data_IF_581765281780
#
_entry.id   IF_581765281780
#
_cell.length_a   1.000
_cell.length_b   1.000
_cell.length_c   1.000
_cell.angle_alpha   90.00
_cell.angle_beta   90.00
_cell.angle_gamma   90.00
#
_symmetry.space_group_name_H-M   'P 1'
#
loop_
_entity.id
_entity.type
_entity.pdbx_description
1 polymer ?
#
# COMPACT_ATOMS: atom_id res chain seq x y z
N UNK A 1 -14.87 -21.65 17.27
CA UNK A 1 -13.95 -21.98 16.02
C UNK A 1 -12.84 -21.25 16.65
N UNK A 2 -11.65 -21.85 16.45
CA UNK A 2 -10.26 -21.05 17.02
C UNK A 2 -9.57 -20.43 16.19
N UNK A 3 -9.07 -19.92 16.25
CA UNK A 3 -8.28 -19.08 15.09
C UNK A 3 -6.87 -19.58 15.20
N UNK A 4 -6.71 -19.45 14.06
CA UNK A 4 -5.14 -19.98 13.56
C UNK A 4 -4.26 -19.72 14.37
N UNK A 5 -3.38 -20.88 14.83
CA UNK A 5 -1.94 -20.63 16.01
C UNK A 5 -1.08 -20.53 14.63
N UNK A 6 -0.15 -19.59 15.15
CA UNK A 6 1.24 -18.58 14.47
C UNK A 6 2.00 -19.99 15.06
N UNK A 7 2.78 -20.68 14.13
CA UNK A 7 3.85 -21.87 14.81
C UNK A 7 5.35 -20.74 13.63
N UNK A 8 6.32 -20.55 14.40
CA UNK A 8 7.13 -19.84 14.14
C UNK A 8 8.61 -21.03 13.76
N UNK A 9 8.50 -20.81 12.37
CA UNK A 9 9.43 -22.09 11.05
C UNK A 9 9.10 -23.47 11.25
N UNK A 10 7.96 -23.71 11.17
CA UNK A 10 7.23 -25.00 11.91
C UNK A 10 8.14 -26.14 10.69
N UNK A 11 8.33 -27.62 11.40
CA UNK A 11 8.84 -28.42 10.29
C UNK A 11 7.62 -29.34 9.99
N UNK A 12 7.28 -29.32 8.67
CA UNK A 12 6.20 -29.87 8.19
C UNK A 12 6.88 -31.62 7.84
N UNK A 13 6.55 -32.63 8.50
CA UNK A 13 7.04 -33.80 7.80
C UNK A 13 6.05 -34.06 7.03
N UNK A 14 6.51 -35.06 5.80
CA UNK A 14 5.40 -35.60 4.87
C UNK A 14 5.36 -37.09 5.62
N UNK A 15 4.33 -37.22 6.43
CA UNK A 15 3.95 -38.98 7.09
C UNK A 15 2.52 -39.01 6.31
N UNK A 16 2.80 -40.29 5.44
CA UNK A 16 2.07 -41.21 4.75
C UNK A 16 1.29 -40.59 3.52
N UNK A 17 1.92 -39.11 2.81
CA UNK A 17 1.03 -38.25 2.05
C UNK A 17 0.66 -37.36 2.83
N UNK A 18 0.50 -36.87 3.88
CA UNK A 18 0.37 -36.02 4.61
C UNK A 18 1.37 -35.01 5.34
N UNK A 19 1.13 -34.12 4.71
CA UNK A 19 2.28 -32.85 5.84
C UNK A 19 1.69 -32.69 7.25
N UNK A 20 2.79 -33.37 8.60
CA UNK A 20 2.24 -33.27 10.01
C UNK A 20 2.96 -31.92 10.71
N UNK A 21 3.04 -31.77 11.75
CA UNK A 21 3.29 -30.57 12.41
C UNK A 21 4.60 -31.76 12.94
N UNK A 22 5.63 -31.79 13.19
CA UNK A 22 6.76 -32.26 14.13
C UNK A 22 7.50 -31.14 14.93
N UNK A 23 7.45 -31.37 16.31
CA UNK A 23 8.53 -30.78 17.39
C UNK A 23 9.01 -31.86 17.96
N UNK A 24 10.59 -31.90 18.13
CA UNK A 24 11.03 -30.69 18.32
C UNK A 24 12.15 -30.14 17.36
N UNK A 25 12.34 -29.03 16.89
CA UNK A 25 13.14 -28.24 15.87
C UNK A 25 14.90 -28.76 15.88
N UNK A 26 15.41 -29.66 15.23
CA UNK A 26 17.26 -29.74 15.41
C UNK A 26 17.38 -29.46 13.62
N UNK A 27 16.48 -29.93 12.52
CA UNK A 27 16.79 -30.11 11.23
C UNK A 27 17.03 -28.75 10.20
N UNK A 28 16.31 -27.49 10.84
CA UNK A 28 16.06 -26.34 10.64
C UNK A 28 16.77 -25.31 10.88
N UNK A 29 17.93 -25.32 12.43
CA UNK A 29 18.54 -24.67 12.57
C UNK A 29 19.22 -23.68 11.61
N UNK A 30 19.88 -24.38 10.15
CA UNK A 30 20.21 -24.06 9.22
C UNK A 30 20.05 -22.96 8.33
N UNK A 31 17.89 -23.05 8.36
CA UNK A 31 17.44 -22.29 7.55
C UNK A 31 17.06 -20.76 8.55
N UNK A 32 16.92 -21.55 9.87
CA UNK A 32 16.58 -20.29 10.44
C UNK A 32 17.59 -18.68 10.20
N UNK A 33 18.95 -19.75 10.96
CA UNK A 33 19.93 -19.11 10.90
C UNK A 33 20.47 -18.64 10.01
N UNK A 34 20.22 -18.95 8.75
CA UNK A 34 20.30 -18.29 7.30
C UNK A 34 19.84 -16.56 7.14
N UNK A 35 20.90 -15.64 7.33
CA UNK A 35 20.43 -14.27 7.45
C UNK A 35 19.67 -13.60 5.97
N UNK A 36 19.34 -14.24 4.82
CA UNK A 36 19.13 -14.41 3.61
C UNK A 36 18.19 -15.12 3.20
N UNK A 37 17.23 -15.79 4.27
CA UNK A 37 16.10 -16.32 4.02
C UNK A 37 14.82 -15.84 4.98
N UNK A 38 13.99 -16.08 4.86
CA UNK A 38 12.34 -15.21 5.43
C UNK A 38 12.09 -16.36 6.59
N UNK A 39 11.95 -15.77 7.41
CA UNK A 39 11.08 -16.42 8.67
C UNK A 39 9.93 -16.48 8.30
N UNK A 40 8.95 -18.10 8.43
CA UNK A 40 7.75 -18.09 7.94
C UNK A 40 6.90 -19.18 8.72
N UNK A 41 5.90 -18.39 8.73
CA UNK A 41 4.86 -19.57 9.46
C UNK A 41 4.85 -20.79 8.85
N UNK A 42 4.12 -21.85 8.94
CA UNK A 42 3.25 -23.29 8.80
C UNK A 42 2.94 -23.05 6.98
N UNK A 43 2.13 -22.07 6.68
CA UNK A 43 1.69 -21.85 5.71
C UNK A 43 2.74 -21.26 4.15
N UNK A 44 3.90 -21.02 4.92
CA UNK A 44 5.38 -20.38 4.09
C UNK A 44 4.87 -19.06 3.89
N UNK A 45 4.17 -18.11 4.84
CA UNK A 45 3.86 -16.87 4.94
C UNK A 45 4.40 -15.64 5.78
N UNK A 46 5.18 -14.96 5.73
CA UNK A 46 6.24 -14.18 6.05
C UNK A 46 5.24 -14.06 7.52
N UNK A 47 6.51 -14.21 8.67
CA UNK A 47 6.63 -14.15 9.90
C UNK A 47 6.81 -12.16 9.70
N UNK A 48 6.29 -11.22 11.22
CA UNK A 48 6.83 -10.15 11.26
C UNK A 48 7.87 -9.98 12.13
N UNK A 49 9.71 -10.49 11.97
CA UNK A 49 10.13 -10.68 12.97
C UNK A 49 10.85 -9.49 12.44
N UNK A 50 11.87 -9.03 13.65
CA UNK A 50 13.20 -8.57 13.55
C UNK A 50 13.70 -8.65 12.36
N UNK A 51 14.32 -9.66 11.86
CA UNK A 51 15.07 -10.51 11.08
C UNK A 51 14.27 -9.91 9.55
N UNK A 52 13.30 -10.77 9.48
CA UNK A 52 12.62 -10.20 8.30
C UNK A 52 12.45 -8.68 7.74
N UNK A 53 12.27 -7.98 8.99
CA UNK A 53 11.89 -6.91 8.69
C UNK A 53 13.29 -5.80 8.41
N UNK A 54 14.08 -6.02 8.90
CA UNK A 54 15.71 -5.49 8.62
C UNK A 54 16.12 -6.13 7.17
N UNK A 55 15.54 -7.55 6.72
CA UNK A 55 16.00 -7.94 5.43
C UNK A 55 15.83 -7.36 4.47
N UNK A 56 14.11 -7.05 5.02
CA UNK A 56 13.74 -6.23 3.62
C UNK A 56 13.81 -4.75 3.59
N UNK A 57 14.04 -3.80 4.55
CA UNK A 57 14.45 -2.50 4.91
C UNK A 57 15.28 -2.87 4.27
N UNK A 58 16.54 -2.94 4.44
CA UNK A 58 18.23 -3.29 3.85
C UNK A 58 17.96 -3.40 2.53
N UNK A 59 17.24 -4.49 1.96
CA UNK A 59 17.13 -4.28 0.00
C UNK A 59 16.21 -3.42 -0.26
N UNK A 60 15.47 -2.33 0.46
CA UNK A 60 14.25 -1.61 -0.18
C UNK A 60 15.45 0.00 0.03
N UNK A 61 16.13 -0.46 0.88
CA UNK A 61 17.49 0.89 1.30
C UNK A 61 18.80 0.75 0.57
N UNK A 62 18.80 0.18 -0.11
CA UNK A 62 19.94 -0.25 -1.18
C UNK A 62 19.40 -0.73 -2.48
N UNK A 63 18.52 -0.81 -2.97
CA UNK A 63 18.26 -0.73 -4.52
C UNK A 63 17.80 0.65 -4.43
N UNK A 64 18.48 0.75 -5.72
CA UNK A 64 18.77 2.54 -6.72
C UNK A 64 17.66 2.98 -7.31
N UNK A 65 16.47 1.65 -7.51
CA UNK A 65 15.10 1.99 -8.36
C UNK A 65 14.07 2.96 -6.84
N UNK A 66 14.23 2.70 -5.85
CA UNK A 66 13.62 3.11 -4.68
C UNK A 66 14.38 4.64 -4.11
N UNK A 67 15.91 4.40 -4.35
CA UNK A 67 16.27 5.65 -3.62
C UNK A 67 16.88 6.93 -4.61
N UNK A 68 16.18 6.46 -6.15
CA UNK A 68 16.22 7.14 -6.77
C UNK A 68 16.45 9.40 -6.66
N UNK A 69 15.80 9.36 -5.58
CA UNK A 69 15.09 10.61 -4.49
C UNK A 69 16.13 10.84 -3.72
N UNK A 70 16.46 12.31 -3.54
CA UNK A 70 16.98 12.76 -1.93
C UNK A 70 15.80 12.96 -1.06
N UNK A 71 15.78 12.19 0.25
CA UNK A 71 14.47 12.44 0.93
C UNK A 71 14.69 13.41 1.82
N UNK A 72 15.72 14.40 1.68
CA UNK A 72 15.58 15.24 2.28
C UNK A 72 15.33 16.74 1.55
N UNK A 73 15.10 16.53 0.12
CA UNK A 73 14.81 17.28 -0.61
C UNK A 73 13.41 17.19 -0.73
N UNK A 74 13.31 15.97 -1.04
CA UNK A 74 11.31 15.51 -0.97
C UNK A 74 10.99 16.41 0.25
N UNK A 75 11.49 16.33 1.16
CA UNK A 75 10.71 16.68 2.70
C UNK A 75 10.78 18.55 2.10
N UNK A 76 11.55 18.91 1.69
CA UNK A 76 10.90 20.29 1.47
C UNK A 76 10.27 20.79 0.48
N UNK A 77 10.04 19.72 -0.66
CA UNK A 77 9.27 20.17 -1.95
C UNK A 77 7.58 19.79 -0.72
N UNK A 78 7.68 18.49 0.24
CA UNK A 78 6.00 18.46 0.54
C UNK A 78 5.76 19.65 1.40
N UNK A 79 7.49 20.12 2.60
CA UNK A 79 6.52 21.46 3.13
C UNK A 79 6.45 22.44 2.22
N UNK A 80 6.78 22.74 1.06
CA UNK A 80 6.85 23.88 0.30
C UNK A 80 5.35 23.69 -0.36
N UNK A 81 4.75 22.72 -0.43
CA UNK A 81 2.92 22.56 -0.28
C UNK A 81 2.59 23.33 0.23
N UNK A 82 2.81 23.92 1.70
CA UNK A 82 1.38 24.14 2.73
C UNK A 82 2.36 26.22 2.77
N UNK A 83 3.61 26.38 2.09
CA UNK A 83 4.26 27.36 2.60
C UNK A 83 4.44 28.92 1.55
N UNK A 84 4.09 30.01 1.44
CA UNK A 84 4.85 30.62 -0.23
C UNK A 84 3.43 31.22 -0.69
N UNK A 85 3.42 31.28 -1.81
CA UNK A 85 2.55 31.88 -2.47
C UNK A 85 1.40 30.98 -3.44
N UNK A 86 0.25 31.17 -4.01
CA UNK A 86 -0.04 30.10 -4.68
C UNK A 86 0.57 29.15 -5.98
N UNK A 87 1.57 30.24 -6.75
CA UNK A 87 2.27 29.34 -7.61
C UNK A 87 3.11 29.10 -7.21
N UNK A 88 4.09 28.94 -6.07
CA UNK A 88 4.96 28.13 -5.40
C UNK A 88 4.30 26.65 -4.66
N UNK A 89 3.24 27.11 -3.79
CA UNK A 89 2.15 26.20 -3.56
C UNK A 89 2.01 24.73 -4.61
N UNK A 90 1.46 25.46 -5.97
CA UNK A 90 1.29 24.46 -6.99
C UNK A 90 2.54 23.80 -7.79
N UNK A 91 3.40 24.69 -7.42
CA UNK A 91 4.43 24.00 -8.36
C UNK A 91 4.82 22.67 -7.01
N UNK A 92 5.34 22.60 -6.10
CA UNK A 92 5.57 21.74 -5.12
C UNK A 92 4.63 20.52 -4.73
N UNK A 93 3.27 20.95 -4.88
CA UNK A 93 2.41 19.76 -5.39
C UNK A 93 2.33 18.99 -6.75
N UNK A 94 2.62 19.67 -7.68
CA UNK A 94 2.73 18.73 -8.74
C UNK A 94 3.90 18.18 -8.71
N UNK A 95 5.13 18.48 -8.13
CA UNK A 95 6.33 17.68 -8.04
C UNK A 95 5.91 16.89 -6.86
N UNK A 96 5.39 17.08 -5.79
CA UNK A 96 4.74 16.01 -4.82
C UNK A 96 4.24 14.68 -5.73
N UNK A 97 3.25 15.19 -6.38
CA UNK A 97 2.58 13.81 -7.23
C UNK A 97 3.00 13.20 -7.91
N UNK A 98 4.17 14.17 -8.38
CA UNK A 98 4.73 13.25 -9.81
C UNK A 98 5.89 12.24 -9.08
N UNK A 99 6.38 12.69 -8.38
CA UNK A 99 7.19 11.86 -7.79
C UNK A 99 6.72 10.75 -6.85
N UNK A 100 5.45 10.66 -6.21
CA UNK A 100 4.88 9.45 -5.56
C UNK A 100 4.59 8.90 -6.89
N UNK A 101 4.05 9.14 -7.81
CA UNK A 101 3.26 8.60 -9.15
C UNK A 101 4.60 7.54 -9.43
N UNK A 102 5.43 8.18 -10.06
CA UNK A 102 6.62 7.93 -10.63
C UNK A 102 7.51 6.81 -9.43
N UNK A 103 7.49 6.90 -7.98
CA UNK A 103 8.45 5.83 -7.26
C UNK A 103 7.53 4.33 -7.17
N UNK A 104 6.26 4.88 -6.94
CA UNK A 104 5.47 3.66 -6.61
C UNK A 104 4.59 2.72 -7.45
N UNK A 105 5.21 3.52 -8.99
CA UNK A 105 4.00 2.53 -10.16
C UNK A 105 2.95 2.67 -10.13
N UNK A 106 2.10 3.83 -9.22
CA UNK A 106 0.76 3.84 -9.20
C UNK A 106 -0.07 4.46 -11.03
N UNK A 107 0.92 4.68 -12.36
CA UNK A 107 0.37 4.67 -13.12
C UNK A 107 -0.65 5.90 -12.71
N UNK A 108 -1.14 7.13 -12.54
CA UNK A 108 -2.05 7.77 -12.53
C UNK A 108 -2.84 7.93 -13.85
N UNK A 109 -4.13 7.92 -13.43
CA UNK A 109 -5.13 7.34 -14.39
C UNK A 109 -4.54 7.84 -15.88
N UNK A 110 -3.88 7.17 -17.01
CA UNK A 110 -4.05 7.93 -18.54
C UNK A 110 -5.69 8.21 -18.32
N UNK A 111 -5.89 9.10 -19.28
CA UNK A 111 -7.83 9.20 -19.64
C UNK A 111 -7.91 8.65 -20.47
N UNK A 112 -7.52 7.25 -20.75
CA UNK A 112 -8.86 6.57 -21.65
C UNK A 112 -8.27 6.50 -22.92
N UNK A 113 -8.93 6.78 -24.13
CA UNK A 113 -8.67 7.08 -25.78
C UNK A 113 -8.79 8.29 -26.06
N UNK A 114 -8.73 9.54 -25.26
CA UNK A 114 -8.92 11.19 -25.21
C UNK A 114 -7.47 10.84 -25.25
N UNK A 115 -6.83 12.14 -26.09
CA UNK A 115 -5.52 12.56 -25.92
C UNK A 115 -5.50 13.81 -24.98
N UNK A 116 -4.49 13.76 -24.16
CA UNK A 116 -4.45 14.41 -23.00
C UNK A 116 -4.64 16.13 -23.32
N UNK A 117 -4.12 16.44 -24.15
CA UNK A 117 -3.70 18.02 -24.94
C UNK A 117 -5.54 18.04 -25.11
N UNK A 118 -6.12 17.82 -25.70
CA UNK A 118 -7.43 17.61 -25.82
C UNK A 118 -8.36 18.28 -24.54
N UNK A 119 -8.31 17.69 -23.90
CA UNK A 119 -8.98 17.60 -22.28
C UNK A 119 -7.98 18.80 -22.04
N UNK A 120 -6.84 19.20 -21.80
CA UNK A 120 -6.05 19.84 -21.02
C UNK A 120 -6.64 21.67 -22.01
N UNK A 121 -6.69 21.37 -23.24
CA UNK A 121 -7.28 22.52 -23.96
C UNK A 121 -8.56 22.96 -23.61
N UNK A 122 -9.28 22.01 -23.56
CA UNK A 122 -11.15 22.32 -23.20
C UNK A 122 -11.62 22.35 -21.85
N UNK A 123 -10.43 22.53 -21.15
CA UNK A 123 -10.14 23.04 -19.47
C UNK A 123 -9.95 24.47 -19.42
N UNK A 124 -8.98 25.06 -20.46
CA UNK A 124 -8.01 26.03 -20.59
C UNK A 124 -7.27 25.82 -19.28
N UNK A 125 -6.56 24.78 -19.08
CA UNK A 125 -5.38 24.39 -18.59
C UNK A 125 -4.22 24.60 -18.87
N UNK A 126 -3.37 25.03 -18.32
CA UNK A 126 -1.93 25.30 -18.85
C UNK A 126 -0.88 24.31 -18.25
N UNK A 127 -0.02 23.66 -18.80
CA UNK A 127 1.06 22.98 -18.33
C UNK A 127 1.69 23.44 -17.04
N UNK A 128 1.97 23.05 -15.86
CA UNK A 128 2.95 23.36 -15.04
C UNK A 128 4.26 22.93 -15.10
N UNK A 129 5.15 24.10 -15.17
CA UNK A 129 6.57 23.36 -14.91
C UNK A 129 7.24 22.90 -13.83
N UNK A 130 7.98 22.13 -13.35
CA UNK A 130 8.02 21.58 -12.37
C UNK A 130 10.04 21.40 -11.99
N UNK A 131 10.27 21.86 -11.71
CA UNK A 131 12.04 21.70 -11.21
C UNK A 131 12.03 20.26 -10.94
N UNK A 132 13.25 20.04 -11.69
CA UNK A 132 13.83 18.40 -11.21
C UNK A 132 14.87 18.75 -9.89
N UNK A 133 14.71 17.94 -8.81
CA UNK A 133 15.55 17.75 -7.91
C UNK A 133 17.41 17.62 -7.96
N UNK A 134 17.50 17.08 -9.37
CA UNK A 134 19.26 16.82 -9.52
C UNK A 134 19.78 18.44 -10.37
N UNK A 135 20.72 18.34 -9.59
CA UNK A 135 22.02 19.79 -10.25
C UNK A 135 22.04 18.66 -11.95
N UNK A 136 21.62 19.35 -12.73
CA UNK A 136 22.02 19.29 -14.31
C UNK A 136 20.87 18.41 -15.20
N UNK A 137 19.75 17.83 -14.38
CA UNK A 137 18.35 18.29 -15.29
C UNK A 137 17.95 18.88 -15.69
N UNK A 138 16.97 19.05 -17.01
CA UNK A 138 15.79 19.81 -17.70
C UNK A 138 14.59 20.13 -16.97
N UNK A 139 13.97 21.46 -17.08
CA UNK A 139 12.89 21.35 -16.60
C UNK A 139 11.35 20.67 -16.60
N UNK A 140 10.84 19.78 -16.17
CA UNK A 140 10.13 18.99 -16.31
C UNK A 140 8.54 19.49 -16.68
N UNK A 141 7.28 19.42 -17.51
CA UNK A 141 6.42 19.82 -17.63
C UNK A 141 5.22 18.60 -17.35
N UNK A 142 4.64 19.01 -16.16
CA UNK A 142 3.64 18.09 -15.33
C UNK A 142 2.06 18.53 -16.30
N UNK A 143 1.40 17.59 -17.07
CA UNK A 143 0.60 17.35 -17.36
C UNK A 143 -0.37 16.28 -17.51
N UNK A 144 -2.01 16.25 -17.70
CA UNK A 144 -2.16 15.09 -17.35
C UNK A 144 -3.01 14.95 -16.49
N UNK A 145 -3.11 13.39 -16.05
CA UNK A 145 -3.33 12.65 -14.46
C UNK A 145 -2.76 13.13 -13.59
N UNK A 146 -1.41 13.44 -13.63
CA UNK A 146 -0.28 14.57 -12.24
C UNK A 146 -0.97 16.05 -12.30
N UNK A 147 -0.93 17.01 -13.35
CA UNK A 147 -1.77 18.28 -13.00
C UNK A 147 -3.13 18.26 -12.28
N UNK A 148 -4.16 17.12 -12.83
CA UNK A 148 -5.42 16.98 -12.27
C UNK A 148 -5.31 16.87 -10.65
N UNK A 149 -4.89 15.52 -10.49
CA UNK A 149 -4.51 15.40 -9.08
C UNK A 149 -3.81 16.60 -8.37
N UNK A 150 -2.95 17.38 -8.68
CA UNK A 150 -2.29 18.57 -8.33
C UNK A 150 -3.37 19.69 -7.72
N UNK A 151 -4.01 20.40 -8.80
CA UNK A 151 -5.05 21.06 -8.92
C UNK A 151 -6.16 20.63 -8.04
N UNK A 152 -6.66 19.58 -7.83
CA UNK A 152 -7.41 19.23 -6.55
C UNK A 152 -6.59 18.83 -5.10
N UNK A 153 -5.49 18.77 -5.01
CA UNK A 153 -4.96 18.62 -3.96
C UNK A 153 -4.63 19.82 -3.30
N UNK A 154 -4.44 21.29 -4.22
CA UNK A 154 -4.34 22.37 -3.97
C UNK A 154 -5.38 22.75 -3.50
N UNK A 155 -6.50 22.35 -3.79
CA UNK A 155 -8.14 23.00 -3.65
C UNK A 155 -8.94 22.24 -2.37
N UNK A 156 -8.05 21.44 -1.51
CA UNK A 156 -8.24 20.62 -0.17
C UNK A 156 -8.28 21.56 0.81
N UNK A 157 -9.37 22.25 1.37
CA UNK A 157 -9.00 22.89 2.75
C UNK A 157 -8.86 22.30 3.48
N UNK A 158 -7.69 23.09 4.84
CA UNK A 158 -7.29 22.56 5.79
C UNK A 158 -6.42 21.30 5.54
N UNK A 159 -5.69 20.83 4.58
CA UNK A 159 -5.16 19.99 4.09
C UNK A 159 -4.07 19.46 5.04
N UNK A 160 -3.53 20.41 5.83
CA UNK A 160 -2.22 19.83 6.74
C UNK A 160 -2.94 19.83 7.82
N UNK A 161 -4.03 20.27 8.48
CA UNK A 161 -4.89 19.80 9.77
C UNK A 161 -5.47 18.25 9.54
N UNK A 162 -6.16 18.02 8.22
CA UNK A 162 -6.29 16.82 8.07
C UNK A 162 -5.86 15.69 8.04
N UNK A 163 -4.54 15.63 7.06
CA UNK A 163 -3.42 14.89 7.20
C UNK A 163 -3.03 14.70 9.21
N UNK A 164 -3.14 15.56 9.85
CA UNK A 164 -2.08 15.43 11.12
C UNK A 164 -2.73 14.53 11.89
N UNK A 165 -4.24 15.07 11.77
CA UNK A 165 -5.74 14.11 12.37
C UNK A 165 -5.90 12.67 11.94
N UNK A 166 -4.73 12.43 11.01
CA UNK A 166 -5.56 11.20 10.17
C UNK A 166 -6.89 11.11 9.41
N UNK A 167 -7.55 12.39 9.15
CA UNK A 167 -8.44 11.93 8.34
C UNK A 167 -8.85 11.15 6.76
N UNK A 168 -9.44 10.11 7.09
CA UNK A 168 -9.83 9.13 6.16
C UNK A 168 -10.70 9.66 4.51
N UNK A 169 -11.59 10.73 4.91
CA UNK A 169 -11.82 11.04 3.67
C UNK A 169 -10.99 11.61 3.01
N UNK A 170 -10.09 12.07 3.62
CA UNK A 170 -8.69 12.87 2.36
C UNK A 170 -8.48 11.86 1.24
N UNK A 171 -8.74 10.15 1.65
CA UNK A 171 -8.04 9.61 0.86
C UNK A 171 -9.57 9.63 -0.79
N UNK A 172 -10.84 8.98 0.07
CA UNK A 172 -11.53 9.43 -1.54
C UNK A 172 -12.06 10.53 -2.27
N UNK A 173 -11.47 11.50 -0.92
CA UNK A 173 -11.79 12.78 -1.83
C UNK A 173 -10.12 12.95 -2.98
N UNK A 174 -9.20 12.84 -2.54
CA UNK A 174 -8.45 12.66 -3.83
C UNK A 174 -8.34 11.62 -4.17
N UNK A 175 -8.48 10.26 -4.31
CA UNK A 175 -8.94 9.09 -5.17
C UNK A 175 -10.08 9.71 -6.46
N UNK A 176 -10.93 10.03 -6.23
CA UNK A 176 -12.02 10.29 -6.81
C UNK A 176 -12.40 11.83 -7.50
N UNK A 177 -11.48 12.71 -6.65
CA UNK A 177 -11.38 14.61 -7.61
C UNK A 177 -11.20 14.02 -8.97
N UNK A 178 -10.38 12.96 -9.63
CA UNK A 178 -9.61 13.20 -11.27
C UNK A 178 -11.20 13.19 -11.88
N UNK A 179 -11.79 11.66 -11.31
CA UNK A 179 -13.37 11.45 -11.93
C UNK A 179 -14.32 12.49 -11.68
N UNK A 180 -14.22 13.52 -10.69
CA UNK A 180 -15.39 14.49 -10.10
C UNK A 180 -15.27 15.51 -11.19
N UNK A 181 -14.07 16.01 -11.21
CA UNK A 181 -13.26 17.28 -11.95
C UNK A 181 -13.80 17.15 -13.51
N UNK A 182 -13.39 15.51 -13.91
CA UNK A 182 -13.72 15.54 -15.37
C UNK A 182 -14.81 14.91 -15.85
N UNK A 183 -15.81 14.74 -15.19
CA UNK A 183 -17.09 14.36 -15.30
C UNK A 183 -17.67 15.61 -15.13
N UNK A 184 -17.72 16.32 -13.92
CA UNK A 184 -18.44 17.79 -13.81
C UNK A 184 -18.25 18.47 -14.87
N UNK A 185 -17.28 18.68 -15.35
CA UNK A 185 -16.77 19.29 -16.43
C UNK A 185 -17.01 19.10 -18.35
N UNK A 186 -17.80 17.57 -18.04
CA UNK A 186 -18.76 16.94 -19.03
C UNK A 186 -17.40 16.79 -20.07
N UNK A 187 -15.93 16.42 -19.74
CA UNK A 187 -14.93 16.80 -20.57
C UNK A 187 -14.56 15.31 -20.70
N UNK A 188 -15.01 14.23 -19.99
CA UNK A 188 -14.43 12.40 -20.13
C UNK A 188 -15.08 11.79 -19.46
N UNK A 189 -15.42 10.57 -19.09
CA UNK A 189 -16.12 9.46 -18.36
C UNK A 189 -14.75 9.04 -17.99
N UNK A 190 -14.85 9.39 -17.05
CA UNK A 190 -13.39 8.57 -15.91
C UNK A 190 -14.26 7.38 -15.10
N UNK A 191 -14.41 6.27 -15.33
CA UNK A 191 -14.08 5.20 -14.60
C UNK A 191 -13.22 4.48 -13.84
N UNK A 192 -11.84 5.04 -14.04
CA UNK A 192 -10.52 4.63 -13.16
C UNK A 192 -10.35 5.42 -11.99
N UNK A 193 -10.44 5.22 -10.97
CA UNK A 193 -10.28 5.71 -9.17
C UNK A 193 -8.84 5.91 -8.86
N UNK A 194 -8.25 7.23 -8.17
CA UNK A 194 -6.58 7.08 -8.51
C UNK A 194 -6.58 6.45 -6.28
N UNK A 195 -7.35 5.60 -6.04
CA UNK A 195 -7.42 5.26 -4.82
C UNK A 195 -6.00 5.03 -4.05
N UNK A 196 -4.93 4.16 -4.98
CA UNK A 196 -4.24 3.30 -4.26
C UNK A 196 -3.12 4.64 -4.04
N UNK A 197 -2.95 5.31 -5.17
CA UNK A 197 -2.13 6.45 -5.32
C UNK A 197 -3.05 7.46 -3.80
N UNK A 198 -3.70 7.79 -3.71
CA UNK A 198 -4.14 8.74 -3.00
C UNK A 198 -3.81 8.18 -1.48
N UNK A 199 -3.54 7.10 -0.77
CA UNK A 199 -3.38 6.61 0.47
C UNK A 199 -1.73 6.62 0.30
N UNK A 200 -0.94 6.41 -0.34
CA UNK A 200 0.49 6.53 -0.58
C UNK A 200 0.61 7.74 -0.74
N UNK A 201 -0.19 9.05 -1.07
CA UNK A 201 0.12 10.33 -0.89
C UNK A 201 -0.16 11.04 0.04
N UNK A 202 -0.94 10.15 1.18
CA UNK A 202 -1.53 10.66 2.61
C UNK A 202 -0.14 9.59 3.22
N UNK A 203 -0.23 9.02 3.31
CA UNK A 203 1.06 7.80 4.03
C UNK A 203 2.43 8.97 3.79
N UNK A 204 2.86 8.86 2.33
CA UNK A 204 3.83 9.39 2.29
C UNK A 204 4.16 10.92 2.95
N UNK A 205 3.36 11.81 3.09
CA UNK A 205 3.60 13.45 3.39
C UNK A 205 3.28 13.17 4.92
N UNK A 206 2.45 12.70 5.22
CA UNK A 206 2.78 12.60 6.59
C UNK A 206 4.01 11.92 7.28
N UNK A 207 4.51 11.00 6.85
CA UNK A 207 5.94 10.40 6.78
C UNK A 207 6.77 11.35 7.05
N UNK A 208 6.75 12.32 5.73
CA UNK A 208 8.00 13.09 6.12
C UNK A 208 7.86 14.25 6.46
N UNK A 209 6.49 14.85 6.84
CA UNK A 209 6.16 15.77 7.72
C UNK A 209 6.48 15.77 9.06
N UNK A 210 6.92 14.36 9.56
CA UNK A 210 6.90 13.23 10.62
C UNK A 210 5.27 14.09 11.72
N UNK A 211 4.35 13.55 11.04
CA UNK A 211 3.26 14.02 11.52
C UNK A 211 2.72 12.02 12.35
N UNK A 212 3.50 11.28 11.73
CA UNK A 212 3.42 9.96 12.26
C UNK A 212 2.40 9.08 11.17
N UNK A 213 1.96 7.67 11.52
CA UNK A 213 1.87 6.95 10.56
C UNK A 213 0.43 6.76 10.58
N UNK A 214 0.01 7.47 9.81
CA UNK A 214 -1.42 8.23 10.25
C UNK A 214 -2.22 7.41 8.85
N UNK A 215 -1.61 6.74 7.98
CA UNK A 215 -2.45 6.24 6.70
C UNK A 215 -1.67 5.52 6.52
N UNK A 216 -2.67 3.52 6.51
CA UNK A 216 -2.32 2.64 5.67
C UNK A 216 -2.12 2.75 4.42
N UNK A 217 -1.24 2.21 3.56
CA UNK A 217 -1.11 1.84 2.07
C UNK A 217 -1.91 1.03 1.30
N UNK A 218 -2.69 1.68 0.44
CA UNK A 218 -3.66 0.45 -0.77
C UNK A 218 -2.26 0.29 -1.79
N UNK A 219 -2.02 -1.06 -1.60
CA UNK A 219 -1.41 -1.62 -2.58
C UNK A 219 -2.39 -2.92 -3.12
N UNK A 220 -2.77 -3.21 -4.27
CA UNK A 220 -2.59 -4.53 -5.01
C UNK A 220 -2.42 -5.75 -4.62
N UNK A 221 -0.77 -6.07 -4.55
CA UNK A 221 -0.33 -6.78 -3.91
C UNK A 221 -0.62 -7.42 -2.95
N UNK A 222 -0.53 -6.54 -1.53
CA UNK A 222 -1.17 -6.61 -0.18
C UNK A 222 -2.41 -6.76 0.08
N UNK A 223 -3.45 -6.61 -1.06
CA UNK A 223 -5.34 -6.12 -0.42
C UNK A 223 -5.12 -7.84 -1.03
N UNK A 224 -4.46 -7.96 -2.11
CA UNK A 224 -4.52 -9.52 -2.76
C UNK A 224 -4.29 -10.84 -1.66
N UNK A 225 -3.28 -10.51 -1.08
CA UNK A 225 -2.98 -11.35 0.64
C UNK A 225 -3.36 -11.16 1.81
N UNK A 226 -4.22 -9.96 2.09
CA UNK A 226 -4.54 -9.35 3.50
C UNK A 226 -5.50 -10.48 4.09
N UNK A 227 -6.16 -10.84 3.48
CA UNK A 227 -7.41 -11.63 4.04
C UNK A 227 -6.86 -12.93 5.03
N UNK A 228 -5.64 -13.28 4.73
CA UNK A 228 -4.90 -14.09 5.70
C UNK A 228 -4.09 -13.71 6.97
N UNK A 229 -3.26 -12.18 6.62
CA UNK A 229 -3.09 -11.86 8.06
C UNK A 229 -4.43 -11.50 8.74
N UNK A 230 -5.27 -10.81 7.93
CA UNK A 230 -6.54 -10.60 9.32
C UNK A 230 -7.02 -12.18 10.07
N UNK A 231 -7.24 -13.31 9.09
CA UNK A 231 -7.37 -14.52 9.69
C UNK A 231 -6.09 -14.56 10.57
N UNK A 232 -4.94 -14.69 10.48
CA UNK A 232 -3.43 -14.63 11.67
C UNK A 232 -3.78 -13.86 12.90
N UNK A 233 -4.02 -12.79 12.56
CA UNK A 233 -3.55 -11.53 13.27
C UNK A 233 -4.62 -11.15 13.71
N UNK A 234 -5.90 -10.38 13.11
CA UNK A 234 -6.99 -9.40 13.19
C UNK A 234 -7.33 -10.21 14.77
N UNK A 235 -7.51 -9.19 15.75
CA UNK A 235 -8.81 -9.82 17.09
C UNK A 235 -10.26 -8.77 17.33
N UNK A 236 -10.74 -8.78 18.12
CA UNK A 236 -12.10 -8.52 18.77
C UNK A 236 -13.52 -8.69 17.35
N UNK A 237 -14.15 -7.57 17.23
CA UNK A 237 -15.14 -7.40 16.97
C UNK A 237 -14.95 -7.67 15.02
N UNK A 238 -13.32 -6.85 14.90
CA UNK A 238 -12.92 -6.95 13.53
C UNK A 238 -12.79 -7.81 12.75
N UNK A 239 -12.34 -9.00 14.03
CA UNK A 239 -12.04 -10.73 13.43
C UNK A 239 -13.85 -11.31 13.07
N UNK A 240 -14.72 -10.72 13.75
CA UNK A 240 -15.91 -11.15 13.20
C UNK A 240 -16.23 -10.42 11.60
N UNK A 241 -15.24 -10.29 11.05
CA UNK A 241 -15.30 -10.22 9.60
C UNK A 241 -14.97 -11.32 9.15
N UNK A 242 -15.68 -12.44 8.74
CA UNK A 242 -15.30 -14.03 8.23
C UNK A 242 -14.72 -13.34 6.77
N UNK A 243 -13.39 -14.09 7.53
CA UNK A 243 -12.35 -14.15 6.19
C UNK A 243 -12.36 -15.02 5.17
N UNK A 244 -13.52 -15.73 5.07
CA UNK A 244 -14.02 -16.64 4.13
C UNK A 244 -14.73 -15.51 3.18
N UNK A 245 -15.95 -14.49 3.73
CA UNK A 245 -15.98 -13.25 3.40
C UNK A 245 -15.28 -12.32 1.99
N UNK A 246 -14.18 -12.57 2.51
CA UNK A 246 -12.75 -11.56 2.60
C UNK A 246 -11.97 -12.61 1.27
N UNK A 247 -12.60 -13.57 0.94
CA UNK A 247 -12.19 -14.05 -0.45
C UNK A 247 -13.36 -14.65 -1.38
N UNK A 248 -13.46 -15.27 -2.38
CA UNK A 248 -14.01 -15.79 -3.30
C UNK A 248 -13.25 -16.46 -4.86
N UNK A 249 -13.87 -17.38 -4.98
CA UNK A 249 -13.92 -17.94 -5.91
C UNK A 249 -13.95 -17.73 -7.27
N UNK A 250 -13.39 -17.36 -7.91
CA UNK A 250 -13.51 -16.51 -9.58
C UNK A 250 -12.97 -17.77 -10.30
N UNK A 251 -13.92 -17.92 -11.47
CA UNK A 251 -13.53 -19.40 -12.61
C UNK A 251 -14.37 -19.31 -13.72
N UNK A 252 -14.14 -19.56 -15.00
CA UNK A 252 -14.63 -20.05 -15.66
C UNK A 252 -14.06 -21.47 -15.95
N UNK A 253 -15.57 -22.53 -16.32
CA UNK A 253 -15.62 -24.18 -16.49
C UNK A 253 -13.91 -24.31 -16.42
N UNK A 254 -13.94 -25.09 -15.19
CA UNK A 254 -12.75 -25.89 -14.31
C UNK A 254 -11.55 -25.19 -14.25
N UNK A 255 -11.64 -23.86 -14.16
CA UNK A 255 -10.82 -23.21 -13.17
C UNK A 255 -11.22 -22.23 -11.80
N UNK A 256 -10.60 -23.19 -10.86
CA UNK A 256 -10.79 -22.36 -9.12
C UNK A 256 -9.82 -21.48 -8.76
N UNK A 257 -9.95 -20.48 -8.43
CA UNK A 257 -8.72 -19.48 -8.42
C UNK A 257 -9.64 -18.59 -7.17
N UNK A 258 -8.97 -18.61 -5.61
CA UNK A 258 -9.41 -17.75 -4.67
C UNK A 258 -8.65 -16.45 -4.87
N UNK A 259 -9.27 -15.35 -5.23
CA UNK A 259 -8.87 -13.91 -4.55
C UNK A 259 -9.78 -13.15 -3.95
N UNK A 260 -9.06 -11.73 -3.18
CA UNK A 260 -9.29 -11.11 -2.20
C UNK A 260 -10.71 -10.06 -2.88
N UNK A 261 -11.37 -9.69 -1.90
CA UNK A 261 -12.59 -8.97 -2.30
C UNK A 261 -12.69 -7.68 -1.69
N UNK A 262 -11.00 -7.30 -1.11
CA UNK A 262 -10.78 -6.55 -0.47
C UNK A 262 -10.35 -5.09 -1.14
N UNK A 263 -10.56 -5.47 -2.77
CA UNK A 263 -10.26 -4.74 -3.49
C UNK A 263 -11.59 -3.92 -4.25
N UNK A 264 -12.65 -4.52 -3.29
CA UNK A 264 -14.14 -3.76 -3.19
C UNK A 264 -13.99 -2.98 -2.84
N UNK A 265 -13.24 -2.49 -1.79
CA UNK A 265 -13.07 -0.96 -1.33
C UNK A 265 -12.92 0.20 -1.49
N UNK A 266 -12.17 0.22 -2.81
CA UNK A 266 -12.10 1.68 -3.57
C UNK A 266 -13.16 1.85 -4.34
N UNK A 267 -14.09 0.99 -4.65
CA UNK A 267 -15.25 1.35 -5.15
C UNK A 267 -16.47 2.20 -4.16
N UNK A 268 -16.29 2.36 -2.81
CA UNK A 268 -17.37 2.69 -1.90
C UNK A 268 -16.87 4.14 -1.35
N UNK A 269 -17.28 5.26 -1.02
CA UNK A 269 -16.75 6.21 0.02
C UNK A 269 -16.10 6.16 1.80
N UNK A 270 -16.60 5.27 2.12
CA UNK A 270 -16.60 4.51 3.19
C UNK A 270 -15.03 3.80 2.86
N UNK A 271 -14.78 3.09 1.77
CA UNK A 271 -14.07 1.92 1.76
C UNK A 271 -12.69 2.00 1.98
N UNK A 272 -12.26 3.33 2.29
CA UNK A 272 -10.72 3.51 2.78
C UNK A 272 -10.83 3.39 4.57
N UNK A 273 -11.82 3.98 4.87
CA UNK A 273 -11.86 3.40 6.76
C UNK A 273 -12.75 2.49 7.19
N UNK A 274 -13.27 1.43 6.00
CA UNK A 274 -12.96 0.05 6.44
C UNK A 274 -11.52 -0.62 6.05
N UNK A 275 -10.84 -0.24 5.30
CA UNK A 275 -9.55 -0.73 4.82
C UNK A 275 -8.22 -0.45 6.12
N UNK A 276 -9.08 0.73 6.14
CA UNK A 276 -8.22 1.03 7.32
C UNK A 276 -8.19 0.30 9.01
N UNK A 277 -9.41 0.60 9.15
CA UNK A 277 -10.17 -0.44 10.70
C UNK A 277 -9.77 -1.81 10.69
N UNK A 278 -9.64 -2.23 9.23
CA UNK A 278 -9.10 -3.90 9.41
C UNK A 278 -7.51 -4.00 9.50
N UNK A 279 -6.88 -2.86 9.18
CA UNK A 279 -5.46 -3.40 8.72
C UNK A 279 -5.01 -2.53 10.04
N UNK A 280 -5.86 -1.12 11.26
CA UNK A 280 -5.57 -1.19 12.31
C UNK A 280 -5.27 -2.85 13.34
N UNK A 281 -6.48 -3.59 13.23
CA UNK A 281 -6.61 -4.94 13.48
C UNK A 281 -5.56 -5.79 13.48
N UNK A 282 -5.15 -5.70 12.60
CA UNK A 282 -4.02 -7.02 12.24
C UNK A 282 -3.13 -6.13 12.18
N UNK A 283 -2.45 -4.98 12.50
CA UNK A 283 -1.53 -4.22 13.18
C UNK A 283 -1.00 -4.26 14.86
N UNK A 284 -2.30 -4.55 15.15
CA UNK A 284 -2.62 -4.68 16.72
C UNK A 284 -2.13 -6.00 16.55
N UNK A 285 -2.93 -6.81 15.95
CA UNK A 285 -2.83 -8.06 16.13
C UNK A 285 -0.76 -8.90 16.08
N UNK A 286 -0.02 -7.83 14.90
CA UNK A 286 0.97 -8.11 15.00
C UNK A 286 1.86 -7.59 15.88
N UNK A 287 1.56 -6.65 16.01
CA UNK A 287 2.33 -6.31 17.30
C UNK A 287 2.41 -6.34 18.84
N UNK A 288 1.31 -7.29 18.77
CA UNK A 288 0.67 -8.50 20.01
C UNK A 288 1.67 -9.53 19.98
N UNK A 289 1.81 -10.09 18.77
CA UNK A 289 2.35 -11.20 18.33
C UNK A 289 3.93 -11.20 18.37
N UNK A 290 4.35 -9.88 18.48
CA UNK A 290 5.85 -9.48 18.37
C UNK A 290 6.28 -9.26 19.44
N UNK A 291 5.48 -8.41 20.66
CA UNK A 291 5.99 -8.84 22.19
C UNK A 291 6.05 -10.14 22.69
N UNK A 292 5.22 -11.10 22.17
CA UNK A 292 4.65 -12.28 22.92
C UNK A 292 6.03 -13.30 22.32
N UNK A 293 6.48 -12.92 21.50
CA UNK A 293 7.69 -13.42 20.67
C UNK A 293 9.32 -12.78 20.86
N UNK A 294 9.21 -12.06 21.78
CA UNK A 294 10.64 -11.55 21.69
C UNK A 294 11.39 -10.59 20.59
N UNK A 295 9.94 -10.19 19.76
CA UNK A 295 10.62 -8.87 18.57
C UNK A 295 10.62 -7.60 19.76
N UNK A 296 11.82 -6.72 18.89
CA UNK A 296 11.87 -5.66 19.15
C UNK A 296 11.05 -3.99 18.86
N UNK A 297 10.11 -4.04 19.61
CA UNK A 297 9.29 -3.03 19.53
C UNK A 297 8.20 -3.60 18.87
N UNK A 298 7.10 -1.81 18.52
CA UNK A 298 6.27 -1.93 17.91
C UNK A 298 6.41 -1.62 16.11
N UNK A 299 6.31 -1.88 14.90
CA UNK A 299 6.03 -1.69 14.17
C UNK A 299 5.03 -0.81 13.44
N UNK A 300 4.98 -0.23 12.25
CA UNK A 300 3.95 0.82 11.71
C UNK A 300 3.33 0.34 10.51
N UNK A 301 2.33 0.71 9.56
CA UNK A 301 1.76 0.18 8.22
C UNK A 301 3.15 -0.06 7.43
N UNK A 302 3.85 1.19 7.80
CA UNK A 302 5.47 0.53 6.31
C UNK A 302 6.14 -0.59 6.73
N UNK A 303 6.26 -1.10 7.63
CA UNK A 303 6.93 -2.12 7.52
C UNK A 303 6.14 -3.49 7.35
N UNK A 304 4.82 -3.37 7.95
CA UNK A 304 4.07 -4.40 7.60
C UNK A 304 3.53 -4.40 5.88
N UNK A 305 3.29 -2.99 5.70
CA UNK A 305 3.41 -2.79 3.48
C UNK A 305 4.48 -3.49 2.96
N UNK A 306 5.65 -2.73 3.68
CA UNK A 306 6.85 -3.24 2.70
C UNK A 306 7.36 -4.99 2.73
N UNK A 307 6.99 -5.38 4.17
CA UNK A 307 7.16 -6.84 3.89
C UNK A 307 5.93 -7.99 3.49
N UNK A 308 5.04 -7.64 3.63
CA UNK A 308 4.23 -8.23 2.63
C UNK A 308 4.63 -7.96 1.13
N UNK A 309 4.36 -6.83 0.71
CA UNK A 309 5.10 -6.53 -0.92
C UNK A 309 6.05 -7.35 -1.23
N UNK A 310 6.88 -6.71 -0.73
CA UNK A 310 8.32 -7.56 -1.25
C UNK A 310 7.89 -9.01 -1.18
N UNK A 311 7.71 -9.86 -0.39
CA UNK A 311 7.46 -11.50 -0.20
C UNK A 311 6.70 -11.78 -1.38
N UNK A 312 5.43 -11.21 -1.92
CA UNK A 312 4.26 -11.64 -2.45
C UNK A 312 4.99 -10.47 -3.97
N UNK A 313 5.31 -9.72 -4.05
CA UNK A 313 5.37 -9.18 -5.61
C UNK A 313 6.40 -9.95 -6.37
N UNK A 314 5.92 -10.01 -7.77
CA UNK A 314 6.35 -11.26 -8.78
C UNK A 314 6.22 -12.71 -8.69
N UNK A 315 5.19 -12.82 -7.63
CA UNK A 315 5.36 -14.62 -7.34
C UNK A 315 4.15 -15.16 -8.04
N UNK A 316 4.42 -15.28 -9.52
CA UNK A 316 2.96 -15.80 -9.91
C UNK A 316 1.42 -16.02 -9.77
N UNK A 317 1.24 -15.04 -8.64
CA UNK A 317 -0.40 -15.49 -7.78
C UNK A 317 -0.12 -16.82 -7.27
N UNK A 318 0.82 -17.54 -7.57
CA UNK A 318 1.11 -19.00 -6.58
C UNK A 318 1.14 -18.63 -4.94
N UNK A 319 2.14 -17.49 -4.76
CA UNK A 319 2.40 -17.72 -3.02
C UNK A 319 0.58 -17.15 -2.48
N UNK A 320 0.26 -16.11 -3.17
CA UNK A 320 -0.89 -15.50 -2.64
C UNK A 320 -2.13 -16.80 -2.77
N UNK A 321 -2.32 -17.29 -3.61
CA UNK A 321 -3.40 -18.60 -3.90
C UNK A 321 -3.45 -19.73 -2.71
N UNK A 322 -1.32 -19.43 -2.50
CA UNK A 322 -1.56 -20.64 -1.29
C UNK A 322 -1.54 -20.02 0.48
N UNK A 323 -1.32 -19.10 0.06
CA UNK A 323 -1.62 -18.02 2.09
C UNK A 323 -3.30 -18.25 1.78
N UNK A 324 -3.64 -17.68 0.67
CA UNK A 324 -5.58 -17.58 0.94
C UNK A 324 -6.31 -19.27 1.06
N UNK A 325 -6.06 -20.22 0.47
CA UNK A 325 -5.82 -21.29 0.85
C UNK A 325 -6.01 -22.11 1.82
N UNK A 326 -4.79 -21.34 2.94
CA UNK A 326 -4.55 -22.11 4.25
C UNK A 326 -5.88 -20.92 5.55
N UNK A 327 -6.63 -20.78 4.96
CA UNK A 327 -7.67 -19.66 5.38
C UNK A 327 -8.64 -20.60 5.70
N UNK A 328 -8.77 -21.16 7.14
CA UNK A 328 -9.90 -22.21 7.65
C UNK A 328 -11.23 -21.49 7.98
N UNK A 329 -11.99 -21.80 7.25
CA UNK A 329 -13.77 -21.72 7.58
C UNK A 329 -14.13 -23.14 8.00
#
# INVERSE_FOLDING_TARGET
MGRQEMYFNPVMEEVNGVNKLVMPYVKDAGRTADPYQFDVDQNGVPLFTDKNINFVNGMVENDSNYNKTDKKELCKIIEGMFVGDAHERMTCIGRVVYEIDNENSTHLTAVGRHKVDDIMKKLDLKPTVVKKMFYGEEEKTVTGGVLFTAQIIADIENLKERLNVGDDRLVPEIAYAAKTYLNKAHVADVNKNNFSFATKFCHWTCQYLKLGDKYCIYDKVVASVFPYFVDSYASGGLASWDCCRMKRIKGAKDSQELVSTIENYKKDEDGYTRYRNLYDAVLEGINKWRADNNQNGEIGYREVDRLIWYYFKGASGKRIKHALAAIDC
#
